data_IF_064374273560
#
_entry.id   IF_064374273560
#
_cell.length_a   1.000
_cell.length_b   1.000
_cell.length_c   1.000
_cell.angle_alpha   90.00
_cell.angle_beta   90.00
_cell.angle_gamma   90.00
#
_symmetry.space_group_name_H-M   'P 1'
#
loop_
_entity.id
_entity.type
_entity.pdbx_description
1 polymer ?
#
# COMPACT_ATOMS: atom_id res chain seq x y z
N UNK A 1 5.05 0.42 11.19
CA UNK A 1 5.59 0.06 9.50
C UNK A 1 5.60 -1.35 10.33
N UNK A 2 5.86 -2.78 8.98
CA UNK A 2 5.98 -4.19 9.52
C UNK A 2 6.97 -4.55 8.47
N UNK A 3 7.75 -5.42 8.74
CA UNK A 3 8.65 -6.09 7.18
C UNK A 3 8.08 -6.89 6.82
N UNK A 4 8.35 -7.08 5.14
CA UNK A 4 7.85 -7.84 4.28
C UNK A 4 8.09 -9.68 4.53
N UNK A 5 7.10 -10.12 5.14
CA UNK A 5 7.22 -11.45 5.57
C UNK A 5 6.20 -12.14 4.21
N UNK A 6 6.38 -14.08 4.22
CA UNK A 6 5.90 -14.24 2.92
C UNK A 6 4.67 -13.93 2.87
N UNK A 7 4.00 -14.20 3.78
CA UNK A 7 2.40 -13.53 3.84
C UNK A 7 2.21 -12.57 2.58
N UNK A 8 2.82 -11.89 3.38
CA UNK A 8 2.35 -9.71 2.29
C UNK A 8 3.33 -9.90 1.00
N UNK A 9 4.39 -10.92 0.88
CA UNK A 9 4.40 -11.28 -0.50
C UNK A 9 3.47 -12.16 -1.56
N UNK A 10 2.98 -13.43 -1.17
CA UNK A 10 2.06 -13.89 -1.24
C UNK A 10 0.54 -12.96 -1.91
N UNK A 11 0.24 -11.99 -0.68
CA UNK A 11 -0.76 -11.43 -0.60
C UNK A 11 -0.72 -10.46 -1.77
N UNK A 12 0.31 -9.41 -1.47
CA UNK A 12 0.89 -8.89 -2.75
C UNK A 12 0.65 -9.46 -4.51
N UNK A 13 1.00 -10.69 -4.23
CA UNK A 13 1.52 -11.24 -5.60
C UNK A 13 0.01 -11.99 -6.34
N UNK A 14 -1.02 -12.02 -5.37
CA UNK A 14 -2.34 -12.61 -5.39
C UNK A 14 -3.12 -11.35 -5.58
N UNK A 15 -2.74 -10.39 -4.84
CA UNK A 15 -4.14 -9.09 -5.00
C UNK A 15 -3.33 -8.19 -6.78
N UNK A 16 -2.47 -8.25 -6.78
CA UNK A 16 -1.48 -7.44 -8.01
C UNK A 16 -1.41 -7.76 -9.10
N UNK A 17 -1.15 -9.10 -8.82
CA UNK A 17 -0.86 -10.29 -9.85
C UNK A 17 0.67 -9.81 -10.53
N UNK A 18 1.52 -9.51 -9.69
CA UNK A 18 2.77 -9.06 -9.79
C UNK A 18 3.87 -8.98 -8.81
N UNK A 19 5.02 -10.13 -8.89
CA UNK A 19 5.52 -10.24 -7.66
C UNK A 19 6.47 -9.18 -7.16
N UNK A 20 6.44 -9.11 -5.80
CA UNK A 20 7.47 -8.31 -5.14
C UNK A 20 8.84 -8.06 -5.47
N UNK A 21 9.48 -7.14 -6.40
CA UNK A 21 11.03 -7.02 -7.27
C UNK A 21 11.58 -6.26 -6.03
N UNK A 22 12.76 -6.52 -6.33
CA UNK A 22 14.33 -5.94 -5.86
C UNK A 22 13.99 -5.30 -4.37
N UNK A 23 14.07 -6.19 -3.62
CA UNK A 23 14.04 -6.62 -2.09
C UNK A 23 14.93 -6.92 -1.67
N UNK A 24 16.46 -6.92 -2.82
CA UNK A 24 17.62 -6.49 -2.37
C UNK A 24 18.59 -5.56 -2.53
N UNK A 25 17.17 -4.58 -3.36
CA UNK A 25 18.09 -2.91 -3.41
C UNK A 25 17.41 -2.61 -2.36
N UNK A 26 18.76 -1.44 -2.02
CA UNK A 26 19.19 -0.27 -1.03
C UNK A 26 17.40 0.96 -1.04
N UNK A 27 17.18 1.37 -2.55
CA UNK A 27 16.27 1.62 -3.17
C UNK A 27 14.61 1.30 -3.21
N UNK A 28 14.39 0.13 -2.59
CA UNK A 28 13.40 -0.39 -2.65
C UNK A 28 12.65 -0.19 -1.59
N UNK A 29 11.39 -0.47 -1.34
CA UNK A 29 10.48 -0.59 0.22
C UNK A 29 10.61 -1.94 0.68
N UNK A 30 11.83 -2.06 1.73
CA UNK A 30 11.52 -3.23 2.51
C UNK A 30 10.82 -3.23 3.43
N UNK A 31 9.86 -2.17 4.20
CA UNK A 31 8.23 -1.99 4.82
C UNK A 31 7.47 -1.86 3.96
N UNK A 32 6.10 -2.02 4.91
CA UNK A 32 4.68 -2.29 4.29
C UNK A 32 3.79 -1.63 5.43
N UNK A 33 3.03 -1.16 4.98
CA UNK A 33 2.62 0.10 6.35
C UNK A 33 1.38 -0.84 6.85
N UNK A 34 1.15 -0.96 8.51
CA UNK A 34 0.55 -1.70 9.31
C UNK A 34 -1.45 -1.58 8.47
N UNK A 35 -1.64 -1.05 8.66
CA UNK A 35 -3.31 -1.10 7.65
C UNK A 35 -3.05 -1.40 6.29
N UNK A 36 -1.78 -1.66 5.91
CA UNK A 36 -1.91 -2.35 4.17
C UNK A 36 -2.04 -3.91 4.07
N UNK A 37 -1.38 -4.54 5.63
CA UNK A 37 -1.41 -5.89 5.93
C UNK A 37 -2.25 -6.19 6.28
N UNK A 38 -2.96 -5.30 6.63
CA UNK A 38 -4.30 -5.68 7.66
C UNK A 38 -5.59 -5.66 6.91
N UNK A 39 -5.80 -4.70 5.52
CA UNK A 39 -6.27 -4.64 4.78
C UNK A 39 -6.30 -5.82 3.31
N UNK A 40 -4.72 -6.52 3.39
CA UNK A 40 -4.60 -7.56 2.76
C UNK A 40 -5.27 -8.91 3.09
N UNK A 41 -4.97 -8.95 4.67
CA UNK A 41 -5.34 -10.55 5.75
C UNK A 41 -7.15 -10.56 5.61
N UNK A 42 -7.65 -8.96 5.60
CA UNK A 42 -9.17 -8.55 5.55
C UNK A 42 -9.48 -9.67 3.96
N UNK A 43 -8.74 -8.78 3.03
CA UNK A 43 -8.84 -9.19 1.66
C UNK A 43 -8.86 -10.75 1.29
N UNK A 44 -7.95 -10.89 1.73
CA UNK A 44 -7.48 -12.86 1.85
C UNK A 44 -8.47 -13.90 2.24
N UNK A 45 -9.58 -13.02 3.95
CA UNK A 45 -10.28 -13.89 4.07
C UNK A 45 -11.36 -13.85 3.74
N UNK A 46 -12.25 -12.97 2.09
CA UNK A 46 -13.22 -12.43 1.53
C UNK A 46 -14.08 -11.59 2.28
N UNK A 47 -12.83 -10.59 2.96
CA UNK A 47 -13.99 -9.48 3.69
C UNK A 47 -13.88 -8.32 2.36
N UNK A 48 -15.21 -7.61 2.41
CA UNK A 48 -15.41 -5.91 1.67
C UNK A 48 -14.28 -5.17 2.36
N UNK A 49 -12.96 -5.67 2.15
CA UNK A 49 -12.08 -4.43 3.04
C UNK A 49 -10.71 -4.80 1.75
N UNK A 50 -10.27 -4.05 1.57
CA UNK A 50 -9.38 -4.46 0.23
C UNK A 50 -8.50 -2.56 0.37
N UNK A 51 -7.40 -2.64 -0.13
CA UNK A 51 -6.30 -1.30 -0.28
C UNK A 51 -7.10 -0.14 -0.95
N UNK A 52 -6.82 0.31 -1.07
CA UNK A 52 -7.32 1.76 -1.76
C UNK A 52 -6.93 2.20 -2.70
N UNK A 53 -6.33 1.17 -3.79
CA UNK A 53 -5.37 1.53 -4.80
C UNK A 53 -5.22 0.15 -5.69
N UNK A 54 -5.49 0.02 -6.64
CA UNK A 54 -5.69 -0.85 -7.92
C UNK A 54 -4.05 -1.87 -8.48
N UNK A 55 -3.07 -0.23 -8.47
CA UNK A 55 -2.04 -0.27 -8.72
C UNK A 55 -0.97 0.13 -7.50
N UNK A 56 0.32 -0.21 -7.04
CA UNK A 56 0.40 0.07 -5.56
C UNK A 56 1.55 1.36 -6.77
N UNK A 57 2.15 1.94 -5.42
CA UNK A 57 3.56 2.98 -5.98
C UNK A 57 4.51 2.29 -6.65
N UNK A 58 4.96 2.30 -7.82
CA UNK A 58 6.21 1.72 -8.63
C UNK A 58 7.42 2.47 -8.35
N UNK A 59 8.49 1.77 -7.65
CA UNK A 59 10.00 2.42 -7.32
C UNK A 59 10.49 2.09 -8.48
N UNK A 60 11.82 2.86 -9.05
CA UNK A 60 12.50 2.57 -9.72
C UNK A 60 13.97 3.50 -9.53
N UNK A 61 14.98 2.44 -9.68
CA UNK A 61 16.39 3.17 -9.39
C UNK A 61 16.34 4.53 -9.54
N UNK A 62 16.73 5.73 -9.15
CA UNK A 62 17.02 7.29 -8.80
C UNK A 62 18.33 7.43 -9.56
N UNK A 63 18.74 8.05 -10.20
CA UNK A 63 20.50 7.84 -11.19
C UNK A 63 20.92 8.94 -10.30
N UNK A 64 20.02 9.81 -9.82
CA UNK A 64 20.79 11.42 -8.68
C UNK A 64 19.97 12.00 -8.15
N UNK A 65 20.35 12.32 -7.29
CA UNK A 65 19.65 13.18 -5.79
C UNK A 65 19.31 14.57 -6.41
N UNK A 66 19.23 15.10 -7.70
CA UNK A 66 18.85 16.74 -7.79
C UNK A 66 17.85 16.42 -8.37
N UNK A 67 18.00 15.84 -9.49
CA UNK A 67 16.46 15.85 -10.92
C UNK A 67 15.54 14.62 -10.48
N UNK A 68 16.37 13.34 -10.19
CA UNK A 68 15.78 12.17 -10.19
C UNK A 68 14.88 11.95 -8.61
N UNK A 69 14.97 12.23 -7.63
CA UNK A 69 14.27 12.17 -6.44
C UNK A 69 12.74 12.53 -6.27
N UNK A 70 12.37 11.65 -5.92
CA UNK A 70 10.76 11.77 -5.71
C UNK A 70 10.74 12.76 -4.65
N UNK A 71 11.31 12.65 -3.50
CA UNK A 71 11.60 13.06 -2.22
C UNK A 71 11.43 14.60 -2.62
N UNK A 72 12.85 15.51 -2.83
CA UNK A 72 13.31 16.58 -3.03
C UNK A 72 12.10 17.10 -4.20
N UNK A 73 11.31 16.80 -4.90
CA UNK A 73 10.65 17.30 -6.24
C UNK A 73 9.61 18.16 -5.13
N UNK A 74 9.46 17.07 -4.05
CA UNK A 74 7.86 18.46 -3.54
C UNK A 74 8.53 19.17 -2.49
N UNK A 75 8.18 20.55 -2.09
CA UNK A 75 8.55 21.47 -1.49
C UNK A 75 7.32 21.05 -0.51
N UNK A 76 7.59 20.55 1.17
CA UNK A 76 7.34 20.43 2.21
C UNK A 76 7.64 21.50 3.31
N UNK A 77 8.14 22.23 2.61
CA UNK A 77 8.74 23.66 3.75
C UNK A 77 7.36 24.24 3.94
N UNK A 78 6.88 24.66 5.24
CA UNK A 78 5.84 25.35 5.84
C UNK A 78 4.51 24.27 5.55
N UNK A 79 4.80 22.83 4.98
CA UNK A 79 3.60 22.56 5.40
C UNK A 79 3.25 21.84 6.54
N UNK A 80 2.13 21.85 7.39
CA UNK A 80 1.51 21.34 8.56
C UNK A 80 1.04 19.74 8.03
N UNK A 81 1.16 19.64 9.03
CA UNK A 81 0.88 18.02 9.22
C UNK A 81 -0.91 17.59 8.41
N UNK A 82 -2.15 18.90 8.82
CA UNK A 82 -3.27 18.97 8.62
C UNK A 82 -3.26 19.50 7.10
N UNK A 83 -2.25 20.22 6.24
CA UNK A 83 -1.70 19.95 5.04
C UNK A 83 -1.01 19.52 3.57
N UNK A 84 -1.15 18.12 5.16
CA UNK A 84 -0.42 16.76 4.26
C UNK A 84 -1.36 16.37 2.64
N UNK A 85 -1.89 16.34 2.78
CA UNK A 85 -3.11 15.64 1.96
C UNK A 85 -2.90 16.61 0.71
N UNK A 86 -2.46 17.94 0.60
CA UNK A 86 -2.29 18.81 -0.13
C UNK A 86 -1.37 18.72 -1.10
N UNK A 87 -0.34 18.51 -0.19
CA UNK A 87 1.06 18.08 -1.07
C UNK A 87 1.11 17.05 -2.48
N UNK A 88 0.98 17.66 -3.49
CA UNK A 88 1.02 16.99 -4.87
C UNK A 88 2.22 16.33 -5.07
N UNK A 89 2.26 15.13 -4.98
CA UNK A 89 3.69 14.19 -5.48
C UNK A 89 3.02 13.76 -7.33
N UNK A 90 4.19 14.48 -8.21
CA UNK A 90 4.13 14.14 -10.11
C UNK A 90 4.55 12.86 -10.17
N UNK A 91 4.12 12.13 -11.15
CA UNK A 91 4.54 10.99 -11.42
C UNK A 91 5.64 11.34 -12.00
N UNK A 92 6.92 10.51 -11.82
CA UNK A 92 8.22 10.36 -12.43
C UNK A 92 8.42 8.81 -13.44
N UNK A 93 9.22 9.10 -14.25
CA UNK A 93 9.75 7.90 -14.42
C UNK A 93 10.83 6.85 -13.55
N UNK A 94 10.83 7.33 -12.03
CA UNK A 94 11.63 6.66 -11.42
C UNK A 94 10.51 6.08 -10.29
N UNK A 95 9.35 6.76 -10.10
CA UNK A 95 8.83 6.95 -9.18
C UNK A 95 7.08 7.34 -9.40
N UNK A 96 6.35 5.85 -9.35
CA UNK A 96 4.97 6.43 -9.95
C UNK A 96 3.74 5.73 -8.86
N UNK A 97 3.15 7.24 -9.10
CA UNK A 97 1.89 7.18 -7.81
C UNK A 97 0.86 6.06 -7.78
N UNK A 98 0.58 5.54 -6.59
CA UNK A 98 -0.68 4.69 -6.67
C UNK A 98 -2.07 4.77 -7.71
N UNK A 99 -2.38 4.00 -8.23
CA UNK A 99 -3.55 4.29 -8.79
C UNK A 99 -4.84 3.80 -8.06
N UNK A 100 -5.98 4.79 -7.88
CA UNK A 100 -7.25 4.24 -6.95
C UNK A 100 -7.61 3.08 -7.99
N UNK A 101 -8.61 2.18 -7.02
CA UNK A 101 -9.74 1.05 -7.91
C UNK A 101 -10.64 2.34 -8.70
N UNK A 102 -11.20 1.75 -9.79
CA UNK A 102 -12.04 2.20 -10.92
C UNK A 102 -12.91 0.99 -11.55
N UNK A 103 -13.81 1.75 -12.58
CA UNK A 103 -14.48 0.56 -13.37
C UNK A 103 -13.37 -0.14 -14.08
N UNK A 104 -12.46 0.12 -14.60
CA UNK A 104 -11.40 -0.34 -15.29
C UNK A 104 -10.17 -1.20 -14.65
N UNK A 105 -10.34 -0.92 -13.15
CA UNK A 105 -8.89 -1.65 -12.44
C UNK A 105 -9.81 -1.75 -10.78
N UNK A 106 -10.90 -2.81 -11.25
CA UNK A 106 -11.86 -3.10 -9.87
C UNK A 106 -11.25 -4.13 -8.84
N UNK A 107 -11.76 -3.92 -7.74
CA UNK A 107 -10.87 -5.25 -6.91
C UNK A 107 -11.16 -6.43 -7.26
N UNK A 108 -9.56 -6.94 -7.03
CA UNK A 108 -9.53 -8.52 -7.57
C UNK A 108 -10.45 -9.28 -6.41
N UNK A 109 -11.01 -9.78 -6.85
CA UNK A 109 -11.11 -11.10 -6.04
C UNK A 109 -10.24 -12.17 -5.35
N UNK A 110 -10.02 -12.50 -3.95
CA UNK A 110 -9.49 -13.74 -3.55
C UNK A 110 -10.15 -14.96 -4.12
N UNK A 111 -8.94 -15.47 -4.70
CA UNK A 111 -9.48 -16.91 -5.52
C UNK A 111 -8.52 -18.27 -4.19
N UNK A 112 -7.28 -18.02 -4.48
CA UNK A 112 -5.93 -18.73 -3.50
C UNK A 112 -4.56 -17.79 -3.60
N UNK A 113 -3.53 -17.99 -2.79
CA UNK A 113 -2.15 -17.71 -2.87
C UNK A 113 -1.85 -18.80 -4.18
N UNK A 114 -1.40 -18.18 -5.53
CA UNK A 114 -0.82 -18.84 -6.54
C UNK A 114 0.09 -19.76 -5.73
N UNK A 115 0.61 -20.80 -6.14
CA UNK A 115 1.65 -21.12 -6.09
C UNK A 115 1.52 -22.38 -4.75
N UNK A 116 0.99 -24.02 -4.94
CA UNK A 116 1.51 -25.14 -4.71
C UNK A 116 0.69 -25.19 -2.99
N UNK A 117 0.23 -26.37 -2.66
CA UNK A 117 -0.22 -27.24 -1.94
C UNK A 117 0.96 -27.41 -1.20
N UNK A 118 1.07 -26.63 -0.01
CA UNK A 118 2.63 -27.64 1.30
C UNK A 118 0.97 -28.33 2.10
N UNK A 119 1.45 -29.70 1.91
CA UNK A 119 0.61 -30.34 2.87
C UNK A 119 1.49 -29.65 4.55
N UNK A 120 -0.08 -29.96 5.22
CA UNK A 120 -0.06 -29.89 6.58
C UNK A 120 1.25 -29.85 7.64
N UNK A 121 1.49 -29.11 8.29
CA UNK A 121 1.31 -29.13 10.06
C UNK A 121 2.39 -28.28 10.50
N UNK A 122 1.78 -27.65 11.53
CA UNK A 122 3.13 -27.57 13.07
C UNK A 122 2.59 -26.12 13.33
N UNK A 123 1.83 -25.68 14.39
CA UNK A 123 2.13 -24.21 15.40
C UNK A 123 3.48 -23.69 15.70
N UNK A 124 3.58 -22.85 15.73
CA UNK A 124 3.58 -22.05 17.35
C UNK A 124 3.31 -20.69 17.17
N UNK A 125 2.84 -20.03 18.35
CA UNK A 125 2.18 -18.92 18.82
C UNK A 125 3.35 -18.19 19.46
N UNK A 126 4.28 -16.93 19.26
CA UNK A 126 4.83 -16.48 20.61
C UNK A 126 3.90 -15.14 20.40
N UNK A 127 3.46 -14.46 21.44
CA UNK A 127 2.84 -13.46 21.76
C UNK A 127 4.17 -12.69 22.22
N UNK A 128 4.19 -11.49 21.78
CA UNK A 128 4.82 -10.15 22.08
C UNK A 128 3.68 -8.94 22.26
N UNK A 129 4.05 -8.25 23.32
CA UNK A 129 3.29 -7.46 23.90
C UNK A 129 3.89 -6.26 23.29
N UNK A 130 2.93 -5.37 22.50
CA UNK A 130 3.84 -3.60 21.68
C UNK A 130 2.63 -2.87 22.52
N UNK A 131 3.61 -2.39 23.19
CA UNK A 131 2.57 -0.94 24.34
C UNK A 131 2.43 0.47 22.94
N UNK A 132 1.28 0.32 22.86
CA UNK A 132 0.19 1.57 22.00
C UNK A 132 0.90 2.58 21.70
N UNK A 133 1.15 3.18 20.59
CA UNK A 133 0.98 4.47 20.10
C UNK A 133 0.36 4.64 18.91
N UNK A 134 -0.74 4.86 19.35
CA UNK A 134 -2.09 5.16 17.27
C UNK A 134 -1.40 6.08 16.89
N UNK A 135 -0.83 6.27 15.32
CA UNK A 135 -1.20 6.99 14.52
C UNK A 135 -2.30 6.68 13.52
N UNK A 136 -3.25 7.55 13.78
CA UNK A 136 -4.64 7.25 13.00
C UNK A 136 -3.80 7.54 11.24
N UNK A 137 -3.85 7.63 10.08
CA UNK A 137 -3.13 7.76 8.95
C UNK A 137 -5.00 7.78 7.95
N UNK A 138 -5.18 8.54 8.28
CA UNK A 138 -6.66 8.54 7.27
C UNK A 138 -5.59 9.35 6.05
N UNK A 139 -6.52 8.30 4.69
CA UNK A 139 -5.65 7.89 3.77
C UNK A 139 -6.93 8.73 2.65
N UNK A 140 -8.20 9.15 3.50
CA UNK A 140 -9.26 9.87 2.21
C UNK A 140 -8.66 11.12 2.04
N UNK A 141 -7.88 11.49 1.19
CA UNK A 141 -7.38 12.72 0.63
C UNK A 141 -8.67 13.20 -0.66
N UNK A 142 -10.26 13.00 -0.01
CA UNK A 142 -11.25 13.01 -0.51
C UNK A 142 -12.15 14.26 0.57
N UNK A 143 -12.31 15.49 0.17
CA UNK A 143 -12.77 16.40 1.37
C UNK A 143 -14.55 15.77 1.79
N UNK A 144 -14.70 15.96 2.78
CA UNK A 144 -16.30 15.04 3.26
C UNK A 144 -16.96 15.84 2.87
N UNK A 145 -17.28 17.19 2.18
CA UNK A 145 -18.19 17.81 1.65
C UNK A 145 -18.59 17.52 -0.24
N UNK A 146 -17.93 15.93 -0.51
CA UNK A 146 -18.57 15.47 -1.63
C UNK A 146 -19.07 13.88 -1.96
N UNK A 147 -19.04 13.53 -0.44
CA UNK A 147 -19.95 12.20 0.43
C UNK A 147 -21.23 12.71 0.20
N UNK A 148 -21.84 13.92 0.48
CA UNK A 148 -23.27 14.06 -0.21
C UNK A 148 -24.18 14.62 -1.22
N UNK A 149 -23.40 13.86 -2.37
CA UNK A 149 -23.79 14.04 -4.01
C UNK A 149 -24.16 12.44 -4.73
N UNK A 150 -24.03 11.79 -3.76
CA UNK A 150 -24.60 10.24 -4.31
C UNK A 150 -25.48 9.55 -3.42
N UNK A 151 -26.17 10.31 -2.79
CA UNK A 151 -27.82 9.76 -3.03
C UNK A 151 -28.64 10.20 -3.84
N UNK A 152 -29.15 9.40 -4.92
CA UNK A 152 -30.23 8.56 -5.14
C UNK A 152 -31.23 10.45 -5.60
N UNK A 153 -31.72 10.01 -6.91
CA UNK A 153 -32.46 10.00 -7.53
C UNK A 153 -32.98 8.99 -8.57
#
# INVERSE_FOLDING_TARGET
>A
MQNITEFVNRACDAYFKVKLGDQDKSWAPHKVCKSCVELLRSWSKGKEKHLPFAIPMIWRESKNHFDDCYFCMVSIMGCKMSDRHLLNYPNLEFAIRPVPHCSDLPVPIFTEFLGLYDSEDGANSEEVNDHDCGYDVDFRGLPRSLLSLTKRN
#
